data_IF_062177480474
#
_entry.id   IF_062177480474
#
_cell.length_a   1.000
_cell.length_b   1.000
_cell.length_c   1.000
_cell.angle_alpha   90.00
_cell.angle_beta   90.00
_cell.angle_gamma   90.00
#
_symmetry.space_group_name_H-M   'P 1'
#
loop_
_entity.id
_entity.type
_entity.pdbx_description
1 polymer ?
#
# COMPACT_ATOMS: atom_id res chain seq x y z
N UNK A 1 -3.55 -16.42 10.50
CA UNK A 1 -3.55 -16.53 9.27
C UNK A 1 -4.42 -17.14 8.72
N UNK A 2 -5.38 -16.92 7.92
CA UNK A 2 -6.96 -16.98 7.18
C UNK A 2 -6.79 -17.50 5.74
N UNK A 3 -7.41 -18.38 5.30
CA UNK A 3 -7.72 -18.61 3.81
C UNK A 3 -8.74 -18.11 3.55
N UNK A 4 -9.03 -16.95 3.17
CA UNK A 4 -9.60 -15.96 2.32
C UNK A 4 -10.36 -16.13 0.82
N UNK A 5 -9.92 -16.59 -0.16
CA UNK A 5 -9.98 -16.91 -1.42
C UNK A 5 -9.51 -18.43 -2.13
N UNK A 6 -10.32 -19.09 -2.60
CA UNK A 6 -9.92 -20.43 -3.48
C UNK A 6 -10.50 -20.16 -4.55
N UNK A 7 -9.60 -20.19 -5.51
CA UNK A 7 -10.25 -20.81 -7.09
C UNK A 7 -8.95 -21.80 -7.65
N UNK A 8 -10.17 -22.43 -8.23
CA UNK A 8 -10.46 -23.86 -8.97
C UNK A 8 -11.11 -23.60 -10.64
N UNK A 9 -10.09 -24.14 -11.67
CA UNK A 9 -10.79 -24.06 -13.16
C UNK A 9 -9.79 -24.61 -13.92
N UNK A 10 -10.23 -24.68 -15.38
CA UNK A 10 -9.11 -24.71 -16.63
C UNK A 10 -7.39 -24.67 -16.38
N UNK A 11 -6.73 -24.94 -16.82
CA UNK A 11 -4.98 -24.60 -16.62
C UNK A 11 -4.86 -23.51 -17.52
N UNK A 12 -5.72 -23.18 -18.32
CA UNK A 12 -5.42 -22.18 -19.03
C UNK A 12 -5.76 -20.66 -18.93
N UNK A 13 -6.17 -20.57 -17.50
CA UNK A 13 -6.88 -19.59 -16.81
C UNK A 13 -6.22 -19.52 -15.12
N UNK A 14 -6.13 -20.48 -14.59
CA UNK A 14 -6.08 -20.51 -13.19
C UNK A 14 -4.36 -21.79 -13.34
N UNK A 15 -3.45 -21.59 -13.48
CA UNK A 15 -1.97 -22.53 -14.01
C UNK A 15 -2.06 -23.58 -13.07
N UNK A 16 -2.21 -23.31 -12.15
CA UNK A 16 -2.12 -24.37 -11.16
C UNK A 16 -3.46 -25.60 -11.07
N UNK A 17 -4.33 -25.46 -12.12
CA UNK A 17 -5.82 -25.85 -11.76
C UNK A 17 -6.73 -25.15 -10.28
N UNK A 18 -5.62 -25.09 -9.38
CA UNK A 18 -6.47 -24.44 -8.11
C UNK A 18 -5.61 -23.75 -7.58
N UNK A 19 -6.31 -22.17 -6.89
CA UNK A 19 -5.40 -21.58 -6.04
C UNK A 19 -5.68 -20.94 -4.71
N UNK A 20 -5.33 -21.07 -3.32
CA UNK A 20 -5.32 -21.15 -2.52
C UNK A 20 -4.99 -19.91 -1.93
N UNK A 21 -5.37 -18.55 -1.35
CA UNK A 21 -5.11 -17.17 -1.20
C UNK A 21 -5.23 -17.07 0.56
N UNK A 22 -3.60 -16.79 1.34
CA UNK A 22 -3.68 -16.87 2.84
C UNK A 22 -3.73 -15.62 2.80
N UNK A 23 -3.92 -14.91 4.25
CA UNK A 23 -3.69 -13.66 4.91
C UNK A 23 -3.43 -13.55 5.80
N UNK A 24 -2.95 -12.47 6.83
CA UNK A 24 -3.07 -12.20 8.10
C UNK A 24 -4.13 -11.65 8.62
N UNK A 25 -4.08 -11.17 9.71
CA UNK A 25 -5.30 -10.78 10.39
C UNK A 25 -6.18 -9.59 10.38
N UNK A 26 -4.58 -8.34 9.72
CA UNK A 26 -4.69 -7.22 9.03
C UNK A 26 -4.77 -7.47 7.90
N UNK A 27 -4.72 -8.03 6.79
CA UNK A 27 -5.61 -8.39 5.52
C UNK A 27 -4.50 -8.46 4.12
N UNK A 28 -2.99 -8.29 4.95
CA UNK A 28 -2.62 -8.43 4.34
C UNK A 28 -2.17 -10.01 3.43
N UNK A 29 -1.90 -10.04 2.41
CA UNK A 29 -1.85 -11.70 1.61
C UNK A 29 -0.15 -12.16 1.50
N UNK A 30 -0.16 -13.08 2.37
CA UNK A 30 1.12 -13.90 2.86
C UNK A 30 1.44 -14.56 1.71
N UNK A 31 0.45 -15.50 0.92
CA UNK A 31 0.63 -16.13 -0.11
C UNK A 31 0.30 -16.53 -0.62
N UNK A 32 -0.06 -17.23 -1.87
CA UNK A 32 -0.67 -17.60 -2.93
C UNK A 32 0.19 -19.53 -3.04
N UNK A 33 -1.06 -20.87 -2.69
CA UNK A 33 -0.66 -21.32 -2.97
C UNK A 33 -1.24 -22.39 -4.04
N UNK A 34 -0.54 -23.54 -4.63
CA UNK A 34 -1.30 -24.62 -5.64
C UNK A 34 -2.20 -25.40 -4.91
N UNK A 35 -2.56 -26.41 -5.45
CA UNK A 35 -3.26 -27.45 -5.03
C UNK A 35 -3.03 -28.06 -4.05
N UNK A 36 -1.42 -28.43 -4.28
CA UNK A 36 -0.70 -29.12 -3.14
C UNK A 36 -0.61 -28.61 -1.98
N UNK A 37 -0.58 -27.30 -1.87
CA UNK A 37 -0.17 -26.31 -0.52
C UNK A 37 1.45 -26.20 -0.84
N UNK A 38 1.85 -26.07 -2.08
CA UNK A 38 3.10 -25.66 -2.41
C UNK A 38 2.91 -24.03 -2.64
N UNK A 39 3.92 -23.28 -2.07
CA UNK A 39 3.80 -21.41 -2.45
C UNK A 39 4.15 -21.72 -3.53
N UNK A 40 3.59 -21.01 -4.51
CA UNK A 40 3.54 -19.78 -5.86
C UNK A 40 4.76 -18.76 -5.68
N UNK A 41 3.64 -18.29 -4.22
CA UNK A 41 4.23 -17.27 -3.63
C UNK A 41 4.06 -16.68 -2.46
N UNK A 42 5.39 -16.11 -1.43
CA UNK A 42 5.03 -15.83 0.05
C UNK A 42 5.32 -14.31 -0.09
N UNK A 43 4.91 -13.65 0.68
CA UNK A 43 5.00 -11.86 0.29
C UNK A 43 5.87 -12.12 1.94
N UNK A 44 7.17 -10.69 1.68
CA UNK A 44 7.08 -10.45 3.18
C UNK A 44 6.84 -8.67 3.16
N UNK A 45 6.20 -8.81 3.89
CA UNK A 45 5.91 -7.18 4.82
C UNK A 45 6.75 -6.33 5.70
N UNK A 46 6.89 -5.16 5.83
CA UNK A 46 7.44 -4.85 7.17
C UNK A 46 6.25 -3.68 6.98
N UNK A 47 5.60 -4.14 8.67
CA UNK A 47 4.70 -3.47 8.81
C UNK A 47 3.43 -3.72 7.72
N UNK A 48 3.28 -2.50 7.34
CA UNK A 48 1.63 -3.01 6.12
C UNK A 48 2.63 -2.86 4.66
N UNK A 49 4.11 -2.22 4.41
CA UNK A 49 4.83 -2.39 2.96
C UNK A 49 5.28 -3.69 2.28
N UNK A 50 4.66 -4.24 1.78
CA UNK A 50 5.52 -5.20 1.18
C UNK A 50 6.40 -4.91 0.79
N UNK A 51 7.42 -5.53 1.03
CA UNK A 51 9.09 -5.66 0.86
C UNK A 51 10.11 -7.02 -0.24
N UNK A 52 9.63 -8.21 0.09
CA UNK A 52 9.94 -8.86 -0.90
C UNK A 52 9.11 -9.84 -1.26
N UNK A 53 9.05 -11.17 -2.02
CA UNK A 53 8.93 -11.95 -2.24
C UNK A 53 9.93 -13.64 -2.39
N UNK A 54 9.33 -14.46 -1.68
CA UNK A 54 9.93 -15.34 -1.76
C UNK A 54 9.06 -16.54 -2.85
N UNK A 55 9.80 -17.15 -3.32
CA UNK A 55 9.21 -18.31 -4.31
C UNK A 55 10.42 -19.58 -4.07
N UNK A 56 9.61 -20.94 -3.74
CA UNK A 56 10.30 -22.31 -3.72
C UNK A 56 10.08 -23.01 -4.76
N UNK A 57 10.84 -22.94 -5.02
CA UNK A 57 11.39 -24.67 -6.52
C UNK A 57 11.58 -25.74 -5.82
N UNK A 58 10.30 -26.52 -5.84
CA UNK A 58 9.97 -27.75 -4.63
C UNK A 58 10.46 -28.82 -5.94
N UNK A 59 11.64 -29.93 -6.02
CA UNK A 59 11.85 -30.84 -7.25
C UNK A 59 11.84 -32.22 -6.42
N UNK A 60 10.62 -33.31 -6.91
CA UNK A 60 10.41 -34.34 -6.27
C UNK A 60 11.78 -35.40 -6.03
N UNK A 61 12.10 -35.98 -5.22
CA UNK A 61 13.34 -37.24 -5.14
C UNK A 61 12.59 -38.23 -5.73
N UNK A 62 13.13 -39.08 -7.03
CA UNK A 62 12.13 -40.18 -7.62
C UNK A 62 12.23 -41.28 -6.73
N UNK A 63 13.68 -41.46 -6.10
CA UNK A 63 13.56 -42.30 -5.73
C UNK A 63 13.78 -42.59 -3.85
N UNK A 64 13.01 -42.16 -3.22
CA UNK A 64 12.41 -42.06 -2.21
C UNK A 64 10.92 -42.22 -1.51
N UNK A 65 11.04 -42.75 -0.74
CA UNK A 65 9.42 -43.47 0.12
C UNK A 65 9.24 -43.17 1.89
N UNK A 66 8.65 -42.06 2.24
CA UNK A 66 8.33 -41.33 1.95
C UNK A 66 8.70 -39.85 1.24
N UNK A 67 8.55 -39.70 0.42
CA UNK A 67 8.48 -38.53 -1.10
C UNK A 67 9.33 -37.40 -0.14
N UNK A 68 11.08 -37.08 -0.42
CA UNK A 68 11.29 -36.06 -0.30
C UNK A 68 11.28 -35.27 -1.40
N UNK A 69 11.70 -33.69 -1.31
CA UNK A 69 12.08 -32.86 -1.62
C UNK A 69 13.37 -31.98 -1.94
N UNK A 70 13.55 -31.66 -2.88
CA UNK A 70 15.11 -30.52 -2.61
C UNK A 70 13.92 -29.55 -2.95
N UNK A 71 14.52 -28.48 -2.21
CA UNK A 71 14.01 -27.40 -2.16
C UNK A 71 14.81 -25.86 -2.58
N UNK A 72 15.07 -25.00 -3.22
CA UNK A 72 15.98 -23.83 -3.78
C UNK A 72 14.33 -22.98 -3.65
N UNK A 73 15.25 -21.94 -3.22
CA UNK A 73 14.62 -20.42 -2.89
C UNK A 73 14.87 -19.04 -3.36
N UNK A 74 14.25 -18.57 -4.08
CA UNK A 74 14.74 -17.77 -4.76
C UNK A 74 14.11 -16.39 -4.12
N UNK A 75 14.41 -15.06 -3.68
CA UNK A 75 13.84 -14.23 -3.64
C UNK A 75 13.90 -13.08 -4.37
N UNK A 76 12.57 -12.05 -4.34
CA UNK A 76 12.77 -11.39 -5.23
C UNK A 76 12.39 -9.68 -4.09
N UNK A 77 13.05 -8.94 -4.42
CA UNK A 77 12.76 -7.53 -4.06
C UNK A 77 10.94 -6.54 -4.21
N UNK A 78 10.54 -6.19 -3.61
CA UNK A 78 9.17 -5.27 -3.90
C UNK A 78 9.57 -3.79 -3.44
N UNK A 79 9.19 -2.77 -4.87
CA UNK A 79 9.43 -1.51 -4.19
C UNK A 79 7.86 -0.82 -4.30
N UNK A 80 7.31 -0.83 -3.29
CA UNK A 80 6.06 -0.38 -3.21
C UNK A 80 5.97 1.70 -3.17
N UNK A 81 5.21 2.10 -3.88
CA UNK A 81 4.92 3.27 -3.45
C UNK A 81 4.80 4.04 -2.39
N UNK A 82 4.44 5.53 -2.37
CA UNK A 82 4.00 6.22 -0.83
C UNK A 82 2.52 5.81 -0.30
N UNK A 83 1.90 4.83 -0.88
CA UNK A 83 0.77 4.06 -0.39
C UNK A 83 0.81 2.41 -0.89
N UNK A 84 1.65 2.23 -0.41
CA UNK A 84 2.50 0.79 0.34
C UNK A 84 1.72 -0.22 -1.61
N UNK A 85 1.76 -0.04 -2.70
CA UNK A 85 1.00 -0.28 -3.83
C UNK A 85 2.61 -0.66 -4.43
N UNK A 86 2.73 -1.89 -4.72
CA UNK A 86 3.58 -2.82 -5.27
C UNK A 86 4.01 -2.20 -7.06
N UNK A 87 5.31 -1.18 -7.07
CA UNK A 87 5.40 -0.81 -8.25
C UNK A 87 6.38 -1.78 -9.15
N UNK A 88 6.91 -2.09 -8.48
CA UNK A 88 8.04 -2.46 -9.38
C UNK A 88 9.09 -3.97 -8.43
N UNK A 89 9.04 -5.11 -8.92
CA UNK A 89 9.85 -5.99 -8.35
C UNK A 89 10.74 -6.51 -9.19
N UNK A 90 12.14 -6.56 -8.47
CA UNK A 90 13.46 -7.37 -9.08
C UNK A 90 14.05 -8.65 -8.28
N UNK A 91 14.64 -9.24 -9.27
CA UNK A 91 15.47 -10.31 -8.40
C UNK A 91 16.28 -10.11 -7.49
N UNK A 92 16.71 -10.53 -6.54
CA UNK A 92 17.64 -10.21 -5.38
C UNK A 92 18.93 -10.31 -5.84
N UNK A 93 19.40 -11.74 -6.78
CA UNK A 93 20.39 -11.85 -6.98
C UNK A 93 21.42 -10.55 -8.02
N UNK A 94 20.81 -10.12 -8.77
CA UNK A 94 21.24 -9.39 -9.57
C UNK A 94 20.37 -7.80 -10.19
N UNK A 95 19.37 -7.68 -9.52
CA UNK A 95 18.54 -6.30 -9.29
C UNK A 95 18.03 -6.19 -10.58
N UNK A 96 17.57 -7.24 -11.60
CA UNK A 96 17.14 -7.02 -12.83
C UNK A 96 15.67 -7.37 -12.64
N UNK A 97 14.96 -6.14 -13.47
CA UNK A 97 13.22 -5.94 -13.32
C UNK A 97 12.53 -7.43 -13.69
N UNK A 98 11.70 -7.51 -12.96
CA UNK A 98 10.91 -8.88 -13.81
C UNK A 98 9.71 -8.20 -13.75
N UNK A 99 9.32 -7.37 -13.06
CA UNK A 99 7.69 -7.14 -13.37
C UNK A 99 8.06 -5.47 -12.79
N UNK A 100 7.04 -4.81 -13.34
CA UNK A 100 6.54 -3.56 -13.08
C UNK A 100 5.53 -2.90 -13.38
N UNK A 101 4.88 -2.17 -12.89
CA UNK A 101 3.13 -1.25 -12.62
C UNK A 101 3.91 0.21 -12.78
N UNK A 102 4.94 0.78 -12.85
CA UNK A 102 4.95 2.08 -12.80
C UNK A 102 4.04 3.02 -13.78
N UNK A 103 3.69 2.63 -14.73
CA UNK A 103 2.23 3.46 -15.98
C UNK A 103 1.48 3.61 -15.41
N UNK A 104 0.70 2.78 -13.99
CA UNK A 104 -0.54 2.36 -13.54
C UNK A 104 -1.07 4.08 -12.94
N UNK A 105 -2.06 4.30 -13.94
CA UNK A 105 -3.41 5.35 -13.80
C UNK A 105 -3.74 5.34 -12.25
N UNK A 106 -3.90 6.84 -12.06
CA UNK A 106 -4.70 6.86 -9.92
C UNK A 106 -5.60 5.71 -10.09
N UNK A 107 -6.26 5.00 -10.87
CA UNK A 107 -7.25 4.08 -10.26
C UNK A 107 -7.02 3.01 -10.62
N UNK A 108 -5.75 2.53 -11.24
CA UNK A 108 -5.12 1.00 -11.50
C UNK A 108 -5.55 0.03 -12.82
N UNK A 109 -6.40 1.47 -14.03
CA UNK A 109 -6.80 0.46 -15.12
C UNK A 109 -5.90 0.00 -15.71
N UNK A 110 -4.50 0.65 -16.12
CA UNK A 110 -3.22 0.04 -16.84
C UNK A 110 -2.86 -1.29 -16.13
N UNK A 111 -2.26 -2.38 -16.99
CA UNK A 111 -2.50 -3.85 -16.63
C UNK A 111 -0.34 -3.11 -16.08
N UNK A 112 0.22 -4.50 -15.51
CA UNK A 112 1.83 -3.92 -14.94
C UNK A 112 1.74 -5.14 -16.33
N UNK A 113 3.59 -4.67 -16.35
CA UNK A 113 4.38 -5.66 -17.32
C UNK A 113 4.85 -6.65 -16.58
N UNK A 114 4.40 -7.39 -17.39
CA UNK A 114 5.11 -8.64 -16.36
C UNK A 114 6.39 -9.65 -17.13
N UNK A 115 7.12 -8.68 -18.14
CA UNK A 115 7.92 -9.13 -18.70
C UNK A 115 8.77 -7.67 -19.25
N UNK A 116 9.41 -7.05 -18.54
CA UNK A 116 10.07 -5.47 -18.87
C UNK A 116 11.15 -5.72 -19.61
N UNK A 117 12.01 -6.55 -19.36
CA UNK A 117 13.62 -6.83 -20.05
C UNK A 117 13.46 -8.53 -20.83
N UNK A 118 12.42 -8.61 -21.26
CA UNK A 118 12.52 -10.06 -21.45
C UNK A 118 13.30 -11.32 -20.95
N UNK A 119 12.97 -11.25 -19.95
CA UNK A 119 13.90 -11.97 -18.77
C UNK A 119 13.23 -13.44 -18.38
N UNK A 120 11.58 -13.66 -18.91
CA UNK A 120 10.62 -14.98 -18.48
C UNK A 120 9.49 -13.68 -18.14
N UNK A 121 8.19 -14.17 -18.41
CA UNK A 121 6.59 -13.42 -17.55
C UNK A 121 7.17 -13.93 -16.25
N UNK A 122 6.91 -12.95 -15.54
CA UNK A 122 6.65 -12.98 -13.96
C UNK A 122 5.18 -12.26 -13.77
N UNK A 123 4.55 -13.07 -13.22
CA UNK A 123 3.25 -12.92 -12.69
C UNK A 123 2.85 -12.51 -11.49
N UNK A 124 2.47 -11.19 -11.29
CA UNK A 124 2.31 -10.89 -9.81
C UNK A 124 0.48 -10.38 -9.51
N UNK A 125 -0.01 -10.85 -8.62
CA UNK A 125 -1.60 -10.37 -8.45
C UNK A 125 -1.96 -9.14 -7.90
N UNK A 126 -0.65 -8.95 -6.66
CA UNK A 126 -0.88 -7.50 -5.62
C UNK A 126 -1.04 -6.88 -6.19
N UNK A 127 -2.33 -5.46 -6.01
CA UNK A 127 -2.58 -4.20 -6.11
C UNK A 127 -2.53 -3.77 -5.29
N UNK A 128 -2.72 -2.51 -5.40
CA UNK A 128 -3.44 -1.27 -4.27
C UNK A 128 -3.90 -2.25 -2.72
N UNK A 129 -3.30 -1.92 -1.83
CA UNK A 129 -3.30 -2.45 -0.80
C UNK A 129 -4.81 -3.17 0.10
N UNK A 130 -5.14 -4.21 -0.12
CA UNK A 130 -6.02 -5.72 0.13
C UNK A 130 -5.76 -6.43 -1.34
N UNK A 131 -5.72 -5.71 -2.40
CA UNK A 131 -6.45 -5.96 -3.69
C UNK A 131 -5.84 -6.98 -4.60
N UNK A 132 -6.34 -8.38 -4.84
CA UNK A 132 -5.59 -8.72 -5.85
C UNK A 132 -6.84 -8.94 -7.18
N UNK A 133 -5.40 -9.06 -8.19
CA UNK A 133 -6.16 -9.13 -9.73
C UNK A 133 -7.02 -10.61 -10.00
N UNK A 134 -7.86 -10.85 -10.24
CA UNK A 134 -8.50 -11.70 -10.76
C UNK A 134 -8.67 -11.90 -12.12
N UNK A 135 -7.99 -12.29 -13.00
CA UNK A 135 -7.49 -12.40 -14.11
C UNK A 135 -8.90 -12.98 -15.15
N UNK A 136 -9.61 -13.90 -14.58
CA UNK A 136 -10.86 -14.54 -15.09
C UNK A 136 -12.07 -13.29 -15.82
N UNK A 137 -12.20 -12.12 -14.32
CA UNK A 137 -12.98 -11.43 -14.26
C UNK A 137 -12.53 -10.02 -14.81
N UNK A 138 -11.08 -10.46 -14.83
CA UNK A 138 -10.29 -8.71 -14.87
C UNK A 138 -10.93 -7.35 -14.27
N UNK A 139 -11.05 -8.10 -12.73
CA UNK A 139 -11.78 -7.54 -11.98
C UNK A 139 -10.09 -7.40 -10.15
N UNK A 140 -10.47 -6.97 -9.30
CA UNK A 140 -9.84 -6.95 -8.31
C UNK A 140 -10.33 -7.03 -7.02
N UNK A 141 -10.36 -8.22 -6.74
CA UNK A 141 -10.92 -8.79 -5.13
C UNK A 141 -10.09 -7.87 -4.36
N UNK A 142 -10.97 -7.29 -3.63
CA UNK A 142 -10.90 -6.64 -2.30
C UNK A 142 -11.93 -6.77 -0.94
N UNK A 143 -11.69 -8.25 -0.83
CA UNK A 143 -12.01 -9.15 0.77
C UNK A 143 -13.43 -8.83 0.51
N UNK A 144 -14.06 -7.77 0.88
CA UNK A 144 -15.99 -7.38 1.02
C UNK A 144 -16.11 -7.18 -0.64
N UNK A 145 -15.75 -6.65 -1.32
CA UNK A 145 -16.19 -6.15 -2.41
C UNK A 145 -15.20 -6.71 -3.62
N UNK A 146 -15.73 -6.24 -4.58
CA UNK A 146 -15.17 -6.35 -6.39
C UNK A 146 -15.15 -5.31 -6.46
N UNK A 147 -13.54 -4.56 -7.07
CA UNK A 147 -12.79 -3.27 -7.53
C UNK A 147 -12.83 -3.75 -9.07
N UNK A 148 -13.45 -2.99 -9.91
CA UNK A 148 -12.78 -2.60 -10.97
C UNK A 148 -12.36 -1.25 -11.55
N UNK A 149 -11.19 -1.53 -11.83
CA UNK A 149 -10.31 -0.22 -12.02
C UNK A 149 -10.15 0.31 -13.08
N UNK A 150 -11.29 0.43 -14.12
CA UNK A 150 -11.90 0.94 -15.58
C UNK A 150 -12.56 1.94 -14.98
N UNK A 151 -14.06 1.66 -14.20
CA UNK A 151 -14.65 2.65 -13.61
C UNK A 151 -14.43 3.23 -12.36
N UNK A 152 -12.93 3.17 -11.75
CA UNK A 152 -12.28 3.36 -10.28
C UNK A 152 -13.51 3.07 -9.07
N UNK A 153 -14.20 1.86 -9.16
CA UNK A 153 -15.51 1.89 -8.11
C UNK A 153 -15.18 0.42 -7.90
N UNK A 154 -15.90 0.19 -6.74
CA UNK A 154 -16.77 -1.11 -6.26
C UNK A 154 -17.81 -1.55 -7.19
N UNK A 155 -17.80 -2.80 -7.28
CA UNK A 155 -19.74 -3.22 -7.75
C UNK A 155 -20.53 -3.79 -7.29
N UNK A 156 -20.27 -3.66 -5.73
CA UNK A 156 -21.38 -4.29 -4.61
C UNK A 156 -21.16 -2.84 -4.09
N UNK A 157 -22.40 -2.01 -3.07
CA UNK A 157 -22.71 -0.86 -2.32
C UNK A 157 -21.70 -1.69 -1.06
N UNK A 158 -21.33 -1.04 -0.36
CA UNK A 158 -20.55 -0.96 0.54
C UNK A 158 -21.53 -1.96 1.61
N UNK A 159 -20.71 -2.59 2.44
CA UNK A 159 -21.64 -3.60 3.62
C UNK A 159 -21.67 -3.29 4.73
N UNK A 160 -21.11 -2.14 5.41
CA UNK A 160 -21.64 -1.38 5.86
C UNK A 160 -21.83 0.14 6.05
N UNK A 161 -22.59 0.00 4.70
CA UNK A 161 -23.67 0.83 4.30
C UNK A 161 -23.07 2.72 4.55
N UNK A 162 -23.66 3.55 4.50
CA UNK A 162 -23.62 4.77 4.93
C UNK A 162 -22.34 5.35 5.74
N UNK A 163 -21.33 4.23 6.29
CA UNK A 163 -20.66 4.13 7.64
C UNK A 163 -19.17 4.36 6.86
N UNK A 164 -19.12 4.23 5.50
CA UNK A 164 -17.89 3.71 4.36
C UNK A 164 -18.36 5.23 3.49
N UNK A 165 -18.78 5.63 3.64
CA UNK A 165 -19.11 6.86 3.02
C UNK A 165 -20.43 7.40 2.47
N UNK A 166 -20.89 8.58 1.82
CA UNK A 166 -22.01 8.94 0.85
C UNK A 166 -22.69 8.08 -0.20
N UNK A 167 -21.79 7.89 -0.90
CA UNK A 167 -21.51 6.93 -2.04
C UNK A 167 -20.84 5.51 -1.45
N UNK A 168 -21.68 4.54 -1.74
CA UNK A 168 -21.06 3.08 -0.93
C UNK A 168 -20.57 2.42 -2.31
N UNK A 169 -20.37 2.85 -3.30
CA UNK A 169 -19.53 2.44 -4.60
C UNK A 169 -18.30 3.08 -4.82
N UNK A 170 -18.24 3.96 -3.71
CA UNK A 170 -16.97 4.90 -4.67
C UNK A 170 -15.75 4.08 -3.99
N UNK A 171 -14.49 4.07 -4.62
CA UNK A 171 -12.98 3.77 -4.26
C UNK A 171 -12.77 5.03 -3.24
N UNK A 172 -11.98 4.90 -2.42
CA UNK A 172 -11.14 5.60 -1.44
C UNK A 172 -12.08 7.09 -1.92
N UNK A 173 -12.85 7.35 -1.60
CA UNK A 173 -13.47 8.96 -1.68
C UNK A 173 -13.23 9.36 -2.95
N UNK A 174 -12.54 8.97 -3.94
CA UNK A 174 -12.05 9.30 -5.52
C UNK A 174 -10.98 9.94 -5.67
N UNK A 175 -10.07 9.68 -4.44
CA UNK A 175 -8.89 10.03 -4.44
C UNK A 175 -7.35 8.92 -3.94
N UNK A 176 -7.43 8.16 -4.79
CA UNK A 176 -6.46 6.96 -4.64
C UNK A 176 -5.04 6.99 -5.14
N UNK A 177 -4.78 8.35 -4.81
CA UNK A 177 -3.26 9.01 -5.04
C UNK A 177 -2.98 9.21 -3.75
N UNK A 178 -4.19 9.05 -2.59
CA UNK A 178 -3.34 9.66 -1.02
C UNK A 178 -4.33 8.50 -0.05
N UNK A 179 -5.16 8.08 -0.35
CA UNK A 179 -6.41 6.79 0.32
C UNK A 179 -6.22 5.38 -0.38
N UNK A 180 -6.34 4.81 0.52
CA UNK A 180 -6.29 3.48 0.60
C UNK A 180 -7.49 2.70 0.86
N UNK A 181 -8.47 1.01 0.68
CA UNK A 181 -9.12 0.24 1.12
C UNK A 181 -8.75 -0.72 1.23
N UNK A 182 -7.99 -1.19 2.58
CA UNK A 182 -6.69 -2.48 2.15
C UNK A 182 -8.56 -3.39 2.51
N UNK A 183 -9.50 -3.32 3.16
CA UNK A 183 -10.48 -4.26 3.49
C UNK A 183 -11.61 -4.32 2.25
N UNK A 184 -12.19 -3.57 1.77
CA UNK A 184 -13.16 -3.05 0.60
C UNK A 184 -14.45 -2.46 1.55
N UNK A 185 -14.37 -1.75 2.62
CA UNK A 185 -15.36 -0.96 3.60
C UNK A 185 -15.05 0.63 3.74
N UNK A 186 -14.16 0.77 4.06
CA UNK A 186 -13.62 2.06 4.10
C UNK A 186 -12.61 2.62 3.57
N UNK A 187 -12.29 3.74 3.16
CA UNK A 187 -11.30 4.68 3.44
C UNK A 187 -9.93 5.08 4.25
N UNK A 188 -8.62 4.96 3.42
CA UNK A 188 -8.25 5.69 5.22
C UNK A 188 -6.93 6.01 4.61
N UNK A 189 -6.44 7.22 5.15
CA UNK A 189 -5.97 7.99 4.53
C UNK A 189 -4.01 7.25 4.70
N UNK A 190 -3.02 7.24 3.65
CA UNK A 190 -2.23 6.65 3.70
C UNK A 190 -1.26 7.59 4.27
N UNK A 191 0.14 6.94 5.05
CA UNK A 191 0.56 7.62 5.87
C UNK A 191 1.64 8.97 5.85
N UNK A 192 1.31 9.21 3.92
CA UNK A 192 1.92 10.56 3.53
C UNK A 192 1.67 11.14 2.01
N UNK A 193 1.27 12.22 2.45
CA UNK A 193 -0.26 12.87 1.52
C UNK A 193 1.10 13.71 0.63
N UNK A 194 1.69 13.43 -0.26
CA UNK A 194 3.08 14.85 -0.97
C UNK A 194 3.21 15.98 -0.33
N UNK A 195 3.39 16.69 -1.07
CA UNK A 195 3.75 18.11 -0.50
C UNK A 195 2.56 18.99 0.46
N UNK A 196 1.70 18.09 0.37
CA UNK A 196 0.73 18.97 1.41
C UNK A 196 -0.48 17.71 2.16
N UNK A 197 0.45 17.19 3.14
CA UNK A 197 -0.81 17.40 4.91
C UNK A 197 0.24 16.77 5.58
N UNK A 198 -0.24 17.25 6.73
CA UNK A 198 -0.15 16.27 8.26
C UNK A 198 0.37 15.34 7.85
N UNK A 199 1.54 14.63 8.66
CA UNK A 199 1.56 13.45 9.37
C UNK A 199 0.77 12.91 10.58
N UNK A 200 -0.42 12.45 10.11
CA UNK A 200 -1.70 11.88 10.54
C UNK A 200 -1.19 10.13 11.16
N UNK A 201 -1.21 10.38 12.63
CA UNK A 201 -1.06 8.63 12.94
C UNK A 201 -2.08 8.16 12.25
N UNK A 202 -1.48 7.11 12.34
CA UNK A 202 -2.46 5.93 11.50
C UNK A 202 -3.82 5.98 11.89
N UNK A 203 -4.88 5.92 11.56
CA UNK A 203 -6.42 5.93 12.45
C UNK A 203 -6.69 4.43 12.30
N UNK A 204 -5.71 3.17 11.76
CA UNK A 204 -6.00 1.22 12.29
C UNK A 204 -5.83 1.69 13.44
N UNK A 205 -6.62 1.13 14.14
CA UNK A 205 -6.79 0.97 15.38
C UNK A 205 -5.81 -0.22 16.06
N UNK A 206 -5.47 -1.03 14.93
CA UNK A 206 -4.35 -2.47 14.84
C UNK A 206 -2.58 -2.06 14.67
N UNK A 207 -2.43 -0.76 14.16
CA UNK A 207 -1.31 -0.38 14.14
C UNK A 207 -0.26 0.01 15.31
N UNK A 208 1.20 -0.68 15.44
CA UNK A 208 1.36 -0.84 16.85
C UNK A 208 2.03 0.86 17.27
N UNK A 209 2.17 1.46 18.43
CA UNK A 209 2.38 2.56 18.36
C UNK A 209 4.08 2.98 17.91
N UNK A 210 4.99 2.46 18.44
CA UNK A 210 6.44 2.34 17.24
C UNK A 210 6.38 2.32 16.35
N UNK A 211 5.37 1.55 15.27
CA UNK A 211 5.39 1.84 13.62
C UNK A 211 4.49 3.08 13.40
N UNK A 212 3.55 3.57 14.27
CA UNK A 212 3.11 4.49 13.85
C UNK A 212 3.70 6.13 14.29
N UNK A 213 4.92 5.67 14.76
CA UNK A 213 6.29 6.83 15.39
C UNK A 213 7.10 6.96 14.57
N UNK A 214 7.71 5.45 13.92
CA UNK A 214 8.72 5.70 12.60
C UNK A 214 8.03 5.99 11.68
N UNK A 215 7.07 5.69 11.06
CA UNK A 215 6.49 6.02 10.48
C UNK A 215 6.40 7.65 10.09
N UNK A 216 5.52 7.83 10.61
CA UNK A 216 5.77 9.70 11.15
C UNK A 216 6.66 10.56 10.82
N UNK A 217 7.96 9.96 11.93
CA UNK A 217 9.42 10.53 11.73
C UNK A 217 10.03 10.63 10.89
N UNK A 218 9.66 9.50 9.50
CA UNK A 218 10.37 9.52 8.16
C UNK A 218 9.55 10.20 7.18
N UNK A 219 7.98 10.51 7.14
CA UNK A 219 7.36 11.29 6.71
C UNK A 219 8.13 12.66 6.26
N UNK A 220 8.29 13.41 8.22
CA UNK A 220 8.75 14.49 8.20
C UNK A 220 9.82 14.80 7.58
N UNK A 221 10.60 14.15 7.78
CA UNK A 221 12.15 14.13 6.64
C UNK A 221 11.97 14.15 5.65
N UNK A 222 11.10 13.90 4.75
CA UNK A 222 11.20 13.22 3.59
C UNK A 222 9.97 15.17 3.10
N UNK A 223 9.40 15.39 3.76
CA UNK A 223 8.61 16.61 3.64
C UNK A 223 9.62 17.73 3.78
N UNK A 224 10.51 17.65 4.90
CA UNK A 224 11.34 18.34 5.01
C UNK A 224 12.55 18.91 4.48
N UNK A 225 12.97 17.36 3.70
CA UNK A 225 14.16 17.50 2.51
C UNK A 225 13.78 18.08 1.13
N UNK A 226 12.41 17.94 1.17
CA UNK A 226 11.86 18.41 0.05
C UNK A 226 11.60 20.36 -0.16
N UNK A 227 11.78 20.77 1.42
CA UNK A 227 11.46 21.80 1.67
C UNK A 227 12.63 22.49 1.68
N UNK A 228 14.02 21.93 1.95
CA UNK A 228 15.32 22.34 1.84
C UNK A 228 15.93 22.94 0.27
N UNK A 229 15.54 22.16 -0.22
CA UNK A 229 15.92 21.94 -1.44
C UNK A 229 14.85 23.58 -2.51
N UNK A 230 14.15 24.26 -1.95
CA UNK A 230 12.59 24.57 -2.91
C UNK A 230 12.41 26.31 -1.69
N UNK A 231 13.17 27.13 -1.62
CA UNK A 231 12.63 28.17 -0.62
C UNK A 231 11.55 28.89 -0.60
N UNK A 232 10.61 28.73 -1.99
CA UNK A 232 9.14 29.16 -2.36
C UNK A 232 8.41 28.20 -1.73
N UNK A 233 8.71 27.81 -1.47
CA UNK A 233 7.96 26.04 -0.97
C UNK A 233 7.61 26.23 0.75
N UNK A 234 6.08 25.70 1.34
CA UNK A 234 5.82 26.19 2.54
C UNK A 234 6.40 24.91 3.55
N UNK A 235 7.01 24.84 4.79
CA UNK A 235 7.34 24.06 5.24
C UNK A 235 7.05 23.89 6.62
N UNK A 236 6.92 22.68 7.13
CA UNK A 236 6.99 22.55 8.82
C UNK A 236 7.93 23.40 9.34
N UNK A 237 8.86 23.10 9.00
CA UNK A 237 10.02 24.43 9.56
C UNK A 237 9.50 25.64 9.75
N UNK A 238 9.05 26.61 8.99
CA UNK A 238 8.79 27.83 9.17
C UNK A 238 7.52 27.69 10.36
N UNK A 239 6.61 26.78 10.63
CA UNK A 239 5.79 26.42 11.13
C UNK A 239 6.08 26.60 12.59
N UNK A 240 7.23 25.74 13.05
CA UNK A 240 7.97 25.43 13.99
C UNK A 240 8.59 26.55 14.61
N UNK A 241 9.78 26.97 13.77
CA UNK A 241 9.74 28.36 13.41
C UNK A 241 9.20 29.72 14.11
N UNK A 242 7.71 29.74 13.33
CA UNK A 242 6.65 30.62 14.19
C UNK A 242 6.39 30.53 15.73
N UNK A 243 6.27 29.10 15.84
CA UNK A 243 5.57 28.51 16.93
C UNK A 243 6.91 28.63 18.75
N UNK A 244 7.72 28.88 17.70
CA UNK A 244 8.79 28.75 19.12
C UNK A 244 9.16 27.93 20.04
N UNK A 245 9.12 26.59 19.62
CA UNK A 245 8.99 25.66 20.79
C UNK A 245 7.95 25.29 21.03
N UNK A 246 6.13 25.92 20.76
CA UNK A 246 5.35 25.53 21.36
C UNK A 246 4.50 24.29 20.23
N UNK A 247 3.66 23.47 21.16
CA UNK A 247 3.17 22.45 20.27
C UNK A 247 2.00 22.58 19.23
N UNK A 248 2.16 22.39 17.94
CA UNK A 248 0.69 22.74 17.19
C UNK A 248 -0.21 22.73 17.77
N UNK A 249 -0.68 21.37 18.61
CA UNK A 249 -1.99 21.51 19.31
C UNK A 249 -2.29 22.57 19.92
N UNK A 250 -1.23 23.06 20.46
CA UNK A 250 -1.42 24.24 21.74
C UNK A 250 -1.57 23.45 23.16
N UNK A 251 -0.90 22.01 23.05
CA UNK A 251 -0.99 21.49 24.39
C UNK A 251 0.08 22.22 25.60
N UNK A 252 1.27 22.17 25.34
CA UNK A 252 2.17 23.09 25.84
C UNK A 252 1.58 24.91 26.09
N UNK A 253 0.55 25.54 25.46
CA UNK A 253 0.60 26.91 25.33
C UNK A 253 -0.07 27.63 27.12
N UNK A 254 0.73 28.08 27.62
CA UNK A 254 -0.07 28.52 28.76
C UNK A 254 0.37 30.57 28.89
N UNK A 255 -1.48 30.30 28.67
CA UNK A 255 -1.82 31.31 28.41
C UNK A 255 -2.17 32.29 26.88
N UNK A 256 -2.73 33.76 27.01
CA UNK A 256 -3.93 33.93 26.27
C UNK A 256 -3.02 34.27 25.13
N UNK A 257 -1.52 34.71 24.99
CA UNK A 257 -0.33 35.05 24.14
C UNK A 257 -0.03 34.21 23.45
N UNK A 258 0.24 32.91 24.33
CA UNK A 258 1.25 31.79 23.25
C UNK A 258 -0.19 30.71 22.57
N UNK A 259 -1.52 30.51 23.33
CA UNK A 259 -3.10 30.43 22.43
C UNK A 259 -2.84 30.76 20.99
N UNK A 260 -2.97 32.36 20.92
CA UNK A 260 -2.77 33.28 19.92
C UNK A 260 -1.51 32.65 19.23
N UNK A 261 -0.76 33.09 19.44
CA UNK A 261 0.28 32.56 18.93
C UNK A 261 0.18 31.41 18.14
N UNK A 262 -0.40 30.30 18.65
CA UNK A 262 0.01 29.15 17.99
C UNK A 262 -0.81 28.79 17.09
N UNK A 263 -2.64 29.43 16.83
CA UNK A 263 -3.77 30.37 16.29
C UNK A 263 -2.85 30.62 14.88
N UNK A 264 -2.54 31.75 15.31
CA UNK A 264 -1.88 32.48 13.98
C UNK A 264 -0.81 31.97 13.29
N UNK A 265 -0.12 31.81 14.02
CA UNK A 265 1.23 30.09 13.22
C UNK A 265 0.54 29.04 12.26
N UNK A 266 -0.77 28.31 12.92
CA UNK A 266 -1.06 27.72 12.34
C UNK A 266 -1.82 28.37 10.63
N UNK A 267 -2.77 29.18 11.19
CA UNK A 267 -3.43 30.16 10.41
C UNK A 267 -2.48 30.12 9.10
N UNK A 268 -0.93 31.34 9.37
CA UNK A 268 -0.19 31.79 8.28
C UNK A 268 0.15 30.36 7.74
N UNK A 269 0.66 29.22 8.18
CA UNK A 269 1.06 27.64 7.76
C UNK A 269 -0.39 27.53 6.86
N UNK A 270 -1.04 27.13 7.16
CA UNK A 270 -2.50 26.66 6.79
C UNK A 270 -2.75 27.61 5.13
N UNK A 271 -2.46 28.84 5.24
CA UNK A 271 -2.60 30.05 4.27
C UNK A 271 -2.07 29.59 3.29
N UNK A 272 -0.49 29.39 3.95
CA UNK A 272 0.37 29.06 2.83
C UNK A 272 0.25 27.65 2.21
N UNK A 273 -0.05 26.79 2.65
CA UNK A 273 -0.13 25.67 2.14
C UNK A 273 -1.34 25.46 1.58
N UNK A 274 -2.62 26.31 1.59
CA UNK A 274 -3.18 26.74 0.42
C UNK A 274 -2.79 27.21 -0.75
N UNK A 275 -1.98 27.86 -0.85
CA UNK A 275 -1.11 28.10 -2.11
C UNK A 275 0.02 27.58 -2.72
N UNK A 276 0.43 26.68 -2.10
CA UNK A 276 1.51 26.12 -2.43
C UNK A 276 3.05 26.80 -2.65
N UNK A 277 3.34 27.86 -2.37
CA UNK A 277 4.29 28.59 -2.45
C UNK A 277 3.88 29.89 -1.42
N UNK A 278 5.45 30.06 -0.66
CA UNK A 278 5.76 31.27 0.16
C UNK A 278 5.15 32.93 -0.85
N UNK A 279 4.19 33.46 -0.60
CA UNK A 279 4.50 34.93 -0.90
C UNK A 279 5.71 35.99 -0.83
#
# INVERSE_FOLDING_TARGET
MEQRVYKSGPTTLIPTGSTSYFYDEAGHLLGEYDANLVPIYETVYLNDTPVAIIKQNRTPNPNTQPQTYTVTTEIFNIYADHIDTPRMITRATDQSIVWSWIAAEPFGATQPNQNPYNLGTFTFNQRFPGQVFDQESNLHQNWNREYQSLGGRYLQSDPIGLKGGMNTYAYVSSNPLSRIDPRGLKDYLDRCIGRYATCAPSQDPEASTIGNYLRMKICEKSIDNTCEKSPSTCCNADRNQCLGGLSPDGSDANGPDQINKVAKCNAEYASCMAKGSKK
#
